data_IF_125356777974
#
_entry.id   IF_125356777974
#
_cell.length_a   1.000
_cell.length_b   1.000
_cell.length_c   1.000
_cell.angle_alpha   90.00
_cell.angle_beta   90.00
_cell.angle_gamma   90.00
#
_symmetry.space_group_name_H-M   'P 1'
#
loop_
_entity.id
_entity.type
_entity.pdbx_description
1 polymer ?
#
# COMPACT_ATOMS: atom_id res chain seq x y z
N UNK A 1 -20.64 -3.72 10.06
CA UNK A 1 -19.90 -3.57 11.43
C UNK A 1 -19.01 -4.65 11.97
N UNK A 2 -18.48 -4.13 12.48
CA UNK A 2 -17.66 -5.32 13.55
C UNK A 2 -17.99 -4.80 14.75
N UNK A 3 -18.11 -6.04 15.49
CA UNK A 3 -19.07 -5.81 16.91
C UNK A 3 -18.16 -5.78 17.93
N UNK A 4 -18.27 -4.80 19.25
CA UNK A 4 -17.42 -4.66 19.77
C UNK A 4 -16.91 -5.69 21.25
N UNK A 5 -17.91 -6.85 20.62
CA UNK A 5 -18.36 -8.19 21.45
C UNK A 5 -16.09 -8.86 20.70
N UNK A 6 -16.15 -8.22 19.53
CA UNK A 6 -14.59 -8.78 19.30
C UNK A 6 -13.46 -8.75 20.22
N UNK A 7 -13.36 -7.62 20.83
CA UNK A 7 -12.33 -7.63 22.45
C UNK A 7 -13.03 -8.56 23.27
N UNK A 8 -13.91 -9.60 23.44
CA UNK A 8 -14.51 -10.67 24.66
C UNK A 8 -13.35 -11.79 23.87
N UNK A 9 -13.18 -12.12 22.52
CA UNK A 9 -12.77 -13.10 21.70
C UNK A 9 -10.97 -13.38 22.89
N UNK A 10 -10.87 -13.70 23.58
CA UNK A 10 -9.54 -13.85 23.59
C UNK A 10 -8.46 -14.96 22.80
N UNK A 11 -9.03 -15.91 22.52
CA UNK A 11 -8.32 -16.95 21.31
C UNK A 11 -8.65 -15.95 19.79
N UNK A 12 -8.69 -15.48 19.67
CA UNK A 12 -8.67 -14.53 18.27
C UNK A 12 -7.17 -14.39 17.63
N UNK A 13 -7.05 -15.64 16.75
CA UNK A 13 -6.12 -15.44 15.92
C UNK A 13 -6.07 -14.41 14.41
N UNK A 14 -7.08 -14.27 13.64
CA UNK A 14 -7.90 -13.81 12.40
C UNK A 14 -8.67 -13.18 12.64
N UNK A 15 -9.00 -11.80 12.22
CA UNK A 15 -10.51 -11.29 12.21
C UNK A 15 -10.42 -11.16 10.36
N UNK A 16 -11.10 -12.41 9.39
CA UNK A 16 -10.55 -12.29 8.03
C UNK A 16 -11.96 -12.07 7.39
N UNK A 17 -12.43 -10.96 7.05
CA UNK A 17 -13.37 -10.60 6.71
C UNK A 17 -13.64 -9.45 5.34
N UNK A 18 -12.83 -9.93 4.41
CA UNK A 18 -12.06 -8.98 3.06
C UNK A 18 -13.11 -9.47 2.54
N UNK A 19 -13.23 -8.96 1.49
CA UNK A 19 -14.57 -8.35 0.16
C UNK A 19 -16.25 -8.89 0.97
N UNK A 20 -16.44 -7.70 1.56
CA UNK A 20 -17.78 -7.35 2.03
C UNK A 20 -18.35 -6.26 2.18
N UNK A 21 -19.51 -6.60 2.65
CA UNK A 21 -20.39 -5.06 2.64
C UNK A 21 -20.49 -4.55 4.09
N UNK A 22 -19.09 -4.80 4.97
CA UNK A 22 -18.60 -4.29 6.02
C UNK A 22 -18.43 -3.28 6.02
N UNK A 23 -19.51 -1.62 7.25
CA UNK A 23 -19.70 -0.34 6.87
C UNK A 23 -19.21 -0.21 8.92
N UNK A 24 -18.33 1.34 9.13
CA UNK A 24 -18.65 1.27 10.33
C UNK A 24 -17.23 1.39 10.42
N UNK A 25 -16.63 1.48 11.95
CA UNK A 25 -15.14 1.60 12.26
C UNK A 25 -14.58 0.19 12.51
N UNK A 26 -12.94 0.64 12.72
CA UNK A 26 -12.44 -0.83 13.52
C UNK A 26 -12.71 -0.13 14.83
N UNK A 27 -13.51 -1.24 16.10
CA UNK A 27 -13.63 -1.07 17.49
C UNK A 27 -12.40 -0.96 18.33
N UNK A 28 -12.71 0.27 19.02
CA UNK A 28 -11.30 0.34 19.99
C UNK A 28 -11.41 -0.94 21.35
N UNK A 29 -11.61 -1.90 20.75
CA UNK A 29 -11.75 -3.09 22.07
C UNK A 29 -10.82 -4.16 21.18
N UNK A 30 -10.56 -3.92 19.62
CA UNK A 30 -9.86 -4.82 19.37
C UNK A 30 -8.28 -4.81 19.80
N UNK A 31 -8.43 -3.91 20.76
CA UNK A 31 -6.97 -4.24 21.87
C UNK A 31 -6.75 -4.89 22.95
N UNK A 32 -7.87 -5.55 23.06
CA UNK A 32 -8.70 -7.29 23.80
C UNK A 32 -7.69 -8.32 23.04
N UNK A 33 -7.94 -8.41 21.78
CA UNK A 33 -7.21 -9.42 20.87
C UNK A 33 -5.61 -9.39 20.81
N UNK A 34 -4.86 -8.70 21.32
CA UNK A 34 -3.79 -8.25 21.50
C UNK A 34 -2.27 -9.57 21.83
N UNK A 35 -3.08 -10.61 22.39
CA UNK A 35 -2.36 -11.87 23.54
C UNK A 35 -2.38 -12.55 21.97
N UNK A 36 -3.10 -12.30 21.13
CA UNK A 36 -3.21 -13.88 19.90
C UNK A 36 -3.62 -13.27 18.70
N UNK A 37 -4.04 -12.28 18.09
CA UNK A 37 -4.37 -11.60 16.97
C UNK A 37 -2.72 -11.47 15.96
N UNK A 38 -2.82 -12.42 15.18
CA UNK A 38 -1.88 -12.42 14.42
C UNK A 38 -2.35 -11.59 12.78
N UNK A 39 -3.45 -11.80 12.07
CA UNK A 39 -4.03 -11.50 10.82
C UNK A 39 -5.31 -10.31 11.38
N UNK A 40 -5.38 -8.98 10.74
CA UNK A 40 -6.51 -8.05 10.44
C UNK A 40 -6.62 -8.12 8.84
N UNK A 41 -7.32 -8.62 8.49
CA UNK A 41 -8.04 -8.29 6.72
C UNK A 41 -9.23 -8.16 6.77
N UNK A 42 -9.21 -6.95 6.33
CA UNK A 42 -10.58 -6.24 6.13
C UNK A 42 -10.55 -5.38 4.74
N UNK A 43 -9.94 -5.56 4.10
CA UNK A 43 -10.10 -4.86 2.59
C UNK A 43 -11.07 -5.32 1.87
N UNK A 44 -11.50 -4.35 0.99
CA UNK A 44 -12.66 -4.88 -0.20
C UNK A 44 -13.79 -4.62 0.51
N UNK A 45 -14.31 -3.02 1.35
CA UNK A 45 -15.37 -3.12 2.14
C UNK A 45 -15.65 -1.56 2.65
N UNK A 46 -16.59 -1.55 3.17
CA UNK A 46 -17.68 0.18 3.35
C UNK A 46 -16.75 0.57 4.82
N UNK A 47 -15.75 0.34 5.55
CA UNK A 47 -15.44 0.76 6.46
C UNK A 47 -14.74 2.03 6.59
N UNK A 48 -15.35 2.61 7.08
CA UNK A 48 -14.84 4.63 7.62
C UNK A 48 -14.45 5.08 8.86
N UNK A 49 -13.83 6.04 8.83
CA UNK A 49 -13.36 6.78 10.13
C UNK A 49 -11.85 6.66 10.12
N UNK A 50 -11.32 7.06 11.65
CA UNK A 50 -9.88 6.55 11.65
C UNK A 50 -9.30 5.40 12.24
N UNK A 51 -8.18 5.24 12.02
CA UNK A 51 -7.41 4.19 12.63
C UNK A 51 -7.54 4.40 14.15
N UNK A 52 -7.73 3.43 15.11
CA UNK A 52 -8.20 3.72 16.33
C UNK A 52 -6.42 3.42 16.86
N UNK A 53 -5.73 4.34 18.17
CA UNK A 53 -4.74 4.18 18.21
C UNK A 53 -4.64 2.94 19.55
N UNK A 54 -5.39 2.58 19.77
CA UNK A 54 -5.52 1.00 20.38
C UNK A 54 -4.81 0.07 19.55
N UNK A 55 -4.93 0.52 18.28
CA UNK A 55 -4.45 -1.07 17.52
C UNK A 55 -2.76 -1.35 17.58
N UNK A 56 -2.20 -0.44 17.88
CA UNK A 56 -0.62 -0.43 18.76
C UNK A 56 -0.53 -1.19 19.51
N UNK A 57 -1.93 -1.96 20.16
CA UNK A 57 -1.40 -3.00 21.38
C UNK A 57 -1.17 -3.90 20.71
N UNK A 58 -1.56 -4.56 19.61
CA UNK A 58 -1.34 -5.59 18.97
C UNK A 58 -0.24 -6.00 18.45
N UNK A 59 0.54 -6.08 19.46
CA UNK A 59 2.09 -6.52 19.11
C UNK A 59 2.27 -7.59 18.48
N UNK A 60 1.73 -8.95 18.50
CA UNK A 60 2.04 -9.92 17.93
C UNK A 60 1.24 -9.80 16.23
N UNK A 61 0.56 -8.92 15.94
CA UNK A 61 -0.28 -8.77 14.39
C UNK A 61 1.03 -8.77 13.64
N UNK A 62 0.82 -9.49 12.43
CA UNK A 62 1.42 -9.72 11.29
C UNK A 62 0.92 -9.16 10.37
N UNK A 63 0.11 -9.50 9.78
CA UNK A 63 -1.02 -8.60 8.95
C UNK A 63 -1.95 -7.58 9.45
N UNK A 64 -1.85 -6.47 8.76
CA UNK A 64 -2.50 -5.01 8.87
C UNK A 64 -3.01 -4.96 7.25
N UNK A 65 -4.35 -5.69 6.72
CA UNK A 65 -4.69 -5.40 5.15
C UNK A 65 -6.54 -4.75 5.46
N UNK A 66 -6.08 -3.41 5.03
CA UNK A 66 -7.30 -2.46 5.26
C UNK A 66 -7.94 -2.07 4.09
N UNK A 67 -7.00 -2.52 3.04
CA UNK A 67 -7.17 -1.31 1.76
C UNK A 67 -8.63 -1.88 0.56
N UNK A 68 -9.07 -0.79 0.02
CA UNK A 68 -10.32 -0.73 -0.99
C UNK A 68 -10.99 -0.37 0.07
N UNK A 69 -11.10 0.96 1.01
CA UNK A 69 -12.10 0.82 1.93
C UNK A 69 -12.30 2.59 2.28
N UNK A 70 -13.02 3.52 2.97
CA UNK A 70 -13.34 4.48 2.92
C UNK A 70 -12.67 4.96 4.39
N UNK A 71 -11.53 4.57 4.85
CA UNK A 71 -10.69 4.69 6.12
C UNK A 71 -9.82 6.41 6.13
N UNK A 72 -9.85 6.95 6.54
CA UNK A 72 -9.31 8.37 6.67
C UNK A 72 -8.66 9.43 7.96
N UNK A 73 -8.16 10.07 7.91
CA UNK A 73 -7.39 10.84 8.58
C UNK A 73 -6.09 10.20 8.71
N UNK A 74 -4.98 10.38 9.98
CA UNK A 74 -3.33 10.12 9.80
C UNK A 74 -3.30 9.03 9.95
N UNK A 75 -2.12 7.65 9.94
CA UNK A 75 -1.84 7.08 10.34
C UNK A 75 -1.57 7.44 11.81
N UNK A 76 -1.79 6.61 12.96
CA UNK A 76 -1.13 6.70 14.54
C UNK A 76 0.29 6.37 14.88
N UNK A 77 0.70 7.40 15.18
CA UNK A 77 2.39 6.30 15.74
C UNK A 77 2.58 5.32 16.54
N UNK A 78 1.36 5.34 17.03
CA UNK A 78 1.21 4.25 17.78
C UNK A 78 0.99 2.56 17.13
N UNK A 79 1.06 3.26 15.56
CA UNK A 79 1.31 1.30 14.51
C UNK A 79 3.22 1.42 14.97
N UNK A 80 4.26 1.94 15.18
CA UNK A 80 5.49 1.50 15.27
C UNK A 80 5.36 0.85 16.18
N UNK A 81 4.47 0.42 17.45
CA UNK A 81 4.32 -0.36 18.31
C UNK A 81 4.29 -2.07 17.94
N UNK A 82 3.53 -2.09 16.55
CA UNK A 82 3.36 -3.53 16.41
C UNK A 82 4.52 -4.39 15.83
N UNK A 83 5.48 -4.39 16.68
CA UNK A 83 6.63 -4.76 16.00
C UNK A 83 6.74 -6.46 15.15
N UNK A 84 5.81 -7.16 15.71
CA UNK A 84 5.41 -8.55 14.80
C UNK A 84 5.26 -8.25 13.19
N UNK A 85 4.83 -6.95 12.83
CA UNK A 85 4.43 -7.22 11.53
C UNK A 85 5.00 -7.06 10.11
N UNK A 86 4.45 -7.67 9.10
CA UNK A 86 5.44 -8.05 8.37
C UNK A 86 4.72 -7.24 6.94
N UNK A 87 3.39 -7.45 7.14
CA UNK A 87 2.75 -6.66 6.14
C UNK A 87 1.87 -5.90 6.75
N UNK A 88 1.72 -4.64 5.92
CA UNK A 88 0.72 -3.27 5.76
C UNK A 88 0.39 -2.66 4.53
N UNK A 89 -0.96 -3.21 4.55
CA UNK A 89 -1.56 -2.39 3.31
C UNK A 89 -2.93 -1.85 3.46
N UNK A 90 -2.73 -0.57 3.34
CA UNK A 90 -3.48 0.62 3.46
C UNK A 90 -4.15 1.40 2.13
N UNK A 91 -3.63 0.75 0.81
CA UNK A 91 -3.77 1.32 -0.05
C UNK A 91 -5.17 1.51 -0.55
N UNK A 92 -5.95 2.68 -1.42
CA UNK A 92 -7.60 2.98 -1.99
C UNK A 92 -8.06 3.19 -0.55
N UNK A 93 -7.50 4.16 0.08
CA UNK A 93 -8.13 5.00 1.02
C UNK A 93 -8.19 6.04 1.29
N UNK A 94 -8.89 6.56 2.19
CA UNK A 94 -9.00 8.37 1.87
C UNK A 94 -7.81 8.74 3.03
N UNK A 95 -6.78 8.27 3.54
CA UNK A 95 -5.88 8.67 4.90
C UNK A 95 -5.08 9.95 4.03
N UNK A 96 -4.93 10.70 5.35
CA UNK A 96 -3.97 12.26 5.01
C UNK A 96 -2.69 12.19 5.77
N UNK A 97 -2.24 13.29 5.82
CA UNK A 97 -1.36 13.82 6.71
C UNK A 97 0.22 12.95 6.29
N UNK A 98 1.27 13.34 6.98
CA UNK A 98 2.57 12.86 7.00
C UNK A 98 2.42 11.71 7.60
N UNK A 99 3.04 10.50 6.95
CA UNK A 99 3.59 8.95 7.16
C UNK A 99 4.30 9.20 8.62
N UNK A 100 4.21 8.90 9.54
CA UNK A 100 4.54 8.38 11.01
C UNK A 100 6.00 8.02 10.94
N UNK A 101 7.07 8.26 11.49
CA UNK A 101 8.42 7.79 11.26
C UNK A 101 8.78 6.98 12.17
N UNK A 102 7.65 6.89 13.41
CA UNK A 102 7.56 5.10 14.08
C UNK A 102 7.55 4.29 13.24
N UNK A 103 6.94 4.34 11.59
CA UNK A 103 7.22 2.97 10.75
C UNK A 103 8.66 2.41 10.79
N UNK A 104 9.52 3.32 11.01
CA UNK A 104 10.87 2.33 11.41
C UNK A 104 11.66 1.72 12.27
N UNK A 105 10.48 2.07 13.35
CA UNK A 105 10.68 0.61 14.65
C UNK A 105 10.38 -0.63 13.71
N UNK A 106 9.25 -0.39 13.05
CA UNK A 106 8.42 -2.05 12.36
C UNK A 106 10.19 -3.23 11.63
N UNK A 107 11.14 -3.19 12.43
CA UNK A 107 11.66 -4.11 11.42
C UNK A 107 11.39 -5.11 11.21
N UNK A 108 10.97 -6.17 11.13
CA UNK A 108 10.08 -7.10 10.32
C UNK A 108 8.90 -6.57 9.22
N UNK A 109 8.91 -5.52 9.09
CA UNK A 109 7.95 -4.87 7.31
C UNK A 109 8.79 -5.53 6.18
N UNK A 110 8.28 -6.29 5.36
CA UNK A 110 8.87 -6.59 4.02
C UNK A 110 7.54 -5.95 3.22
N UNK A 111 7.14 -5.50 3.56
CA UNK A 111 5.91 -4.59 2.56
C UNK A 111 5.18 -3.67 3.20
N UNK A 112 4.97 -2.46 2.52
CA UNK A 112 4.23 -1.33 2.92
C UNK A 112 3.42 -1.06 1.70
N UNK A 113 2.06 -1.07 1.26
CA UNK A 113 1.20 -0.26 0.64
C UNK A 113 0.18 1.23 1.02
N UNK A 114 0.88 2.30 0.77
CA UNK A 114 0.01 3.67 1.31
C UNK A 114 -0.73 3.71 -0.44
N UNK A 115 -0.31 3.50 -1.68
CA UNK A 115 -0.54 4.33 -2.75
C UNK A 115 -2.86 4.28 -2.77
N UNK A 116 -2.85 5.16 -3.54
CA UNK A 116 -4.37 5.50 -3.53
C UNK A 116 -4.95 6.23 -2.34
N UNK A 117 -4.12 7.08 -1.72
CA UNK A 117 -4.89 7.48 -0.82
C UNK A 117 -4.40 9.41 -1.02
N UNK A 118 -4.56 10.41 0.30
CA UNK A 118 -4.19 11.51 -0.04
C UNK A 118 -2.89 12.03 1.09
N UNK A 119 -2.05 11.45 1.47
CA UNK A 119 -0.54 11.16 1.70
C UNK A 119 0.27 12.14 1.49
N UNK A 120 0.69 13.62 2.17
CA UNK A 120 1.42 14.65 2.37
C UNK A 120 2.83 14.83 2.71
N UNK A 121 4.02 15.35 2.20
CA UNK A 121 5.23 15.98 2.54
C UNK A 121 6.13 14.77 2.29
N UNK A 122 7.29 14.17 2.91
CA UNK A 122 8.01 13.61 2.67
C UNK A 122 7.91 12.02 3.41
N UNK A 123 8.40 10.65 2.33
CA UNK A 123 8.37 9.43 2.52
C UNK A 123 9.20 9.67 3.94
N UNK A 124 9.35 9.45 5.46
CA UNK A 124 10.43 9.34 6.54
C UNK A 124 11.34 8.81 6.22
N UNK A 125 12.69 9.21 6.46
CA UNK A 125 14.07 8.67 6.65
C UNK A 125 14.00 7.00 6.93
N UNK A 126 13.00 7.13 8.43
CA UNK A 126 13.21 6.21 9.61
C UNK A 126 12.93 5.12 8.73
N UNK A 127 12.19 4.70 7.18
CA UNK A 127 12.55 3.90 6.58
C UNK A 127 13.43 3.11 5.92
N UNK A 128 14.67 3.63 6.31
CA UNK A 128 15.96 3.20 5.86
C UNK A 128 16.61 2.27 7.14
N UNK A 129 16.01 2.47 7.84
CA UNK A 129 15.81 1.08 8.84
C UNK A 129 15.20 -0.22 8.65
N UNK A 130 14.03 -0.31 7.50
CA UNK A 130 13.53 -1.33 7.35
C UNK A 130 14.21 -2.02 6.56
N UNK A 131 15.63 -3.10 6.91
CA UNK A 131 16.30 -4.22 6.48
C UNK A 131 15.31 -5.20 5.63
N UNK A 132 14.13 -5.41 6.16
CA UNK A 132 13.40 -6.45 5.55
C UNK A 132 12.54 -6.18 4.60
N UNK A 133 12.21 -4.77 3.89
CA UNK A 133 11.27 -4.12 3.09
C UNK A 133 11.66 -4.37 1.98
N UNK A 134 10.89 -5.01 1.14
CA UNK A 134 11.14 -5.36 -0.09
C UNK A 134 10.46 -4.84 -1.38
N UNK A 135 9.17 -4.46 -1.10
CA UNK A 135 7.84 -3.28 -1.75
C UNK A 135 7.23 -2.36 -0.76
N UNK A 136 7.46 -0.99 -1.53
CA UNK A 136 7.06 0.22 -1.09
C UNK A 136 6.40 0.93 -2.21
N UNK A 137 4.89 1.15 -1.99
CA UNK A 137 4.19 1.97 -2.38
C UNK A 137 3.63 3.38 -2.01
N UNK A 138 3.46 4.71 -3.16
CA UNK A 138 2.95 5.73 -2.06
C UNK A 138 2.44 6.15 -2.91
N UNK A 139 1.40 7.60 -2.81
CA UNK A 139 1.06 8.53 -3.55
C UNK A 139 1.87 9.09 -4.57
N UNK A 140 1.65 9.62 -5.70
CA UNK A 140 2.30 10.90 -6.32
C UNK A 140 2.77 11.69 -5.67
N UNK A 141 2.02 12.42 -4.96
CA UNK A 141 2.56 13.65 -4.09
C UNK A 141 3.55 13.62 -3.15
N UNK A 142 4.32 11.88 -2.65
CA UNK A 142 4.99 12.38 -1.29
C UNK A 142 6.60 12.49 -1.74
N UNK A 143 7.09 13.37 -1.65
CA UNK A 143 8.27 13.24 -1.74
C UNK A 143 9.51 12.80 -0.99
N UNK A 144 10.91 12.61 -1.24
CA UNK A 144 11.98 12.08 -0.19
C UNK A 144 13.02 11.30 -0.85
N UNK A 145 13.72 10.43 -0.66
CA UNK A 145 14.46 9.70 -0.74
C UNK A 145 14.32 8.11 -0.64
N UNK A 146 13.91 7.55 -1.48
CA UNK A 146 13.45 5.82 -1.13
C UNK A 146 14.89 5.24 -1.68
N UNK A 147 15.23 4.69 -0.43
CA UNK A 147 16.89 3.90 -0.43
C UNK A 147 16.82 3.36 -2.18
N UNK A 148 17.68 2.99 -2.29
CA UNK A 148 18.23 1.97 -3.64
C UNK A 148 18.09 0.71 -3.16
N UNK A 149 17.77 0.29 -2.13
CA UNK A 149 17.46 -1.48 -1.43
C UNK A 149 16.01 -1.60 -1.39
N UNK A 150 15.57 -0.55 -1.60
CA UNK A 150 13.84 -0.96 -1.55
C UNK A 150 13.24 -0.84 -3.24
N UNK A 151 12.98 -2.03 -3.53
CA UNK A 151 12.15 -2.06 -4.97
C UNK A 151 11.11 -1.39 -4.68
N UNK A 152 11.07 -0.43 -5.16
CA UNK A 152 9.72 0.27 -5.39
C UNK A 152 9.02 0.39 -6.77
N UNK A 153 7.43 -0.20 -6.43
CA UNK A 153 6.20 -0.03 -7.44
C UNK A 153 5.83 1.16 -7.52
N UNK A 154 6.39 2.22 -8.16
CA UNK A 154 6.21 3.46 -8.18
C UNK A 154 5.14 3.14 -9.12
N UNK A 155 3.56 3.82 -9.24
CA UNK A 155 2.82 3.72 -10.35
C UNK A 155 2.77 4.59 -11.26
N UNK A 156 3.64 5.40 -12.05
CA UNK A 156 4.42 6.07 -13.19
C UNK A 156 4.22 7.75 -12.53
N UNK A 157 4.65 8.10 -12.05
CA UNK A 157 5.67 9.47 -11.60
C UNK A 157 5.68 9.69 -13.49
N UNK A 158 5.21 11.18 -14.05
CA UNK A 158 5.68 11.48 -15.24
C UNK A 158 6.69 11.19 -15.93
N UNK A 159 6.98 10.81 -17.17
CA UNK A 159 8.01 11.03 -17.94
C UNK A 159 9.14 10.23 -17.99
N UNK A 160 9.80 9.60 -18.30
CA UNK A 160 11.65 9.34 -19.12
C UNK A 160 12.29 9.08 -18.43
N UNK A 161 12.26 8.11 -17.25
CA UNK A 161 13.42 7.88 -16.36
C UNK A 161 12.99 6.00 -16.57
N UNK A 162 14.38 4.75 -16.36
CA UNK A 162 14.78 3.66 -16.61
C UNK A 162 13.72 2.76 -15.64
N UNK A 163 13.39 1.47 -15.93
CA UNK A 163 12.95 0.51 -15.65
C UNK A 163 13.86 -0.45 -15.05
N UNK A 164 13.65 -0.92 -14.09
CA UNK A 164 14.04 -2.47 -13.85
C UNK A 164 14.04 -3.11 -12.99
N UNK A 165 13.96 -4.59 -13.46
CA UNK A 165 13.53 -5.89 -13.07
C UNK A 165 12.74 -6.26 -11.72
N UNK A 166 11.30 -6.58 -11.88
CA UNK A 166 10.85 -7.39 -11.35
C UNK A 166 11.23 -9.39 -11.89
N UNK A 167 12.24 -9.62 -12.46
CA UNK A 167 12.93 -11.08 -11.90
C UNK A 167 13.13 -11.67 -11.18
N UNK A 168 12.88 -11.26 -9.95
CA UNK A 168 12.80 -12.04 -8.72
C UNK A 168 11.11 -12.42 -8.49
N UNK A 169 9.91 -11.92 -9.08
CA UNK A 169 8.62 -12.34 -8.73
C UNK A 169 8.03 -13.63 -9.74
N UNK A 170 8.84 -14.33 -9.05
CA UNK A 170 8.03 -15.56 -9.38
C UNK A 170 6.54 -15.80 -8.31
N UNK A 171 5.35 -15.30 -8.54
CA UNK A 171 3.95 -15.32 -8.04
C UNK A 171 2.84 -16.26 -7.89
N UNK A 172 1.72 -16.88 -9.03
CA UNK A 172 1.07 -17.71 -9.22
C UNK A 172 -0.46 -16.71 -8.55
N UNK A 173 -1.27 -16.78 -9.20
CA UNK A 173 -2.77 -16.84 -9.38
C UNK A 173 -3.10 -18.15 -8.74
N UNK A 174 -3.89 -18.19 -7.92
CA UNK A 174 -4.47 -19.09 -6.57
C UNK A 174 -3.56 -20.27 -5.86
N UNK A 175 -4.41 -20.69 -4.84
CA UNK A 175 -3.22 -21.31 -3.96
C UNK A 175 -2.21 -22.18 -4.53
N UNK A 176 -1.17 -21.73 -4.21
CA UNK A 176 0.37 -22.15 -4.42
C UNK A 176 0.51 -22.16 -5.97
N UNK A 177 2.04 -21.17 -6.01
CA UNK A 177 2.66 -21.37 -6.80
C UNK A 177 3.86 -20.43 -7.71
N UNK A 178 4.14 -18.97 -8.31
CA UNK A 178 5.20 -19.34 -9.65
C UNK A 178 5.16 -17.81 -10.58
N UNK A 179 4.24 -17.00 -10.82
CA UNK A 179 3.76 -16.17 -11.80
C UNK A 179 3.75 -14.57 -11.25
N UNK A 180 4.64 -14.14 -11.13
CA UNK A 180 4.65 -12.58 -11.14
C UNK A 180 4.50 -11.57 -12.18
N UNK A 181 3.80 -10.50 -12.31
CA UNK A 181 3.66 -9.56 -13.21
C UNK A 181 4.94 -8.97 -13.57
N UNK A 182 5.26 -9.08 -14.55
CA UNK A 182 6.93 -8.07 -14.79
C UNK A 182 5.57 -7.09 -15.23
N UNK A 183 6.23 -5.10 -14.95
CA UNK A 183 6.13 -4.17 -15.36
C UNK A 183 6.75 -3.44 -16.74
N UNK A 184 6.15 -3.09 -17.89
CA UNK A 184 6.79 -3.14 -18.68
C UNK A 184 7.52 -1.09 -18.88
N UNK A 185 8.62 -1.21 -19.56
CA UNK A 185 8.94 0.44 -19.65
C UNK A 185 7.98 1.17 -20.29
N UNK A 186 8.03 2.74 -20.40
CA UNK A 186 6.95 3.51 -20.74
C UNK A 186 7.82 3.72 -22.92
N UNK A 187 8.79 3.03 -23.12
CA UNK A 187 9.29 2.91 -23.85
C UNK A 187 8.54 1.23 -24.91
N UNK A 188 8.37 0.02 -24.25
CA UNK A 188 7.89 -1.13 -24.37
C UNK A 188 6.37 -0.47 -24.49
N UNK A 189 5.67 -0.08 -23.79
CA UNK A 189 4.11 0.74 -24.23
C UNK A 189 4.02 1.43 -25.31
N UNK A 190 5.24 1.95 -25.60
CA UNK A 190 5.10 2.92 -26.82
C UNK A 190 4.89 2.62 -28.04
N UNK A 191 6.46 1.49 -28.27
CA UNK A 191 6.59 0.28 -28.86
C UNK A 191 5.14 -0.26 -29.73
N UNK A 192 4.76 -0.79 -28.65
CA UNK A 192 3.25 -2.05 -28.70
C UNK A 192 2.37 -1.26 -29.24
N UNK A 193 2.55 0.09 -29.49
CA UNK A 193 1.05 0.90 -29.89
C UNK A 193 1.39 1.23 -31.54
N UNK A 194 2.43 0.74 -32.12
CA UNK A 194 2.47 0.59 -33.33
C UNK A 194 2.51 -0.51 -33.67
N UNK A 195 2.15 -1.54 -33.40
CA UNK A 195 2.09 -3.35 -33.79
C UNK A 195 0.78 -3.63 -33.58
N UNK A 196 0.44 -3.83 -35.22
CA UNK A 196 -1.19 -4.12 -34.88
C UNK A 196 -1.32 -5.66 -35.08
N UNK A 197 -0.43 -6.43 -34.60
CA UNK A 197 -0.44 -7.52 -34.34
C UNK A 197 -0.34 -8.13 -32.68
N UNK A 198 -0.09 -7.17 -31.63
CA UNK A 198 0.04 -7.08 -30.51
C UNK A 198 -1.31 -7.26 -29.77
N UNK A 199 -2.78 -7.56 -30.20
CA UNK A 199 -3.62 -7.30 -29.58
C UNK A 199 -4.26 -7.76 -28.53
N UNK A 200 -3.05 -8.12 -27.71
CA UNK A 200 -3.45 -8.28 -26.44
C UNK A 200 -3.28 -7.48 -25.18
N UNK A 201 -2.26 -6.75 -26.05
CA UNK A 201 -1.91 -5.55 -24.98
C UNK A 201 -2.97 -4.04 -24.74
N UNK A 202 -3.61 -4.04 -25.66
CA UNK A 202 -5.21 -3.27 -25.98
C UNK A 202 -5.81 -3.07 -24.68
N UNK A 203 -6.11 -4.26 -23.83
CA UNK A 203 -6.90 -4.28 -22.85
C UNK A 203 -6.39 -4.05 -21.72
N UNK A 204 -5.24 -4.48 -21.40
CA UNK A 204 -4.23 -3.97 -20.50
C UNK A 204 -4.40 -2.63 -20.29
N UNK A 205 -3.74 -1.58 -21.25
CA UNK A 205 -4.04 -0.33 -21.49
C UNK A 205 -5.51 0.42 -21.60
N UNK A 206 -6.25 -0.35 -21.39
CA UNK A 206 -7.32 0.06 -21.43
C UNK A 206 -8.21 0.09 -20.01
N UNK A 207 -7.66 -0.46 -19.13
CA UNK A 207 -7.86 -0.23 -17.50
C UNK A 207 -6.33 0.94 -17.46
N UNK A 208 -5.38 1.52 -18.04
CA UNK A 208 -4.51 2.77 -17.65
C UNK A 208 -5.37 3.91 -17.62
N UNK A 209 -5.98 3.79 -19.15
CA UNK A 209 -6.33 4.87 -19.41
C UNK A 209 -7.79 5.88 -18.88
N UNK A 210 -8.14 5.02 -17.82
CA UNK A 210 -9.24 5.68 -16.97
C UNK A 210 -8.60 6.01 -15.74
N UNK A 211 -6.92 6.13 -15.56
CA UNK A 211 -6.47 7.10 -14.73
C UNK A 211 -5.87 7.72 -15.28
N UNK A 212 -5.00 8.03 -16.58
CA UNK A 212 -4.29 9.17 -17.58
C UNK A 212 -5.24 9.93 -17.62
N UNK A 213 -5.69 11.08 -16.74
CA UNK A 213 -5.92 12.33 -16.93
C UNK A 213 -4.81 13.26 -17.62
N UNK A 214 -5.38 13.27 -18.84
CA UNK A 214 -4.55 14.43 -19.47
C UNK A 214 -3.34 14.45 -19.69
N UNK A 215 -3.16 14.24 -20.94
CA UNK A 215 -1.50 14.24 -21.51
C UNK A 215 -1.51 15.90 -22.05
N UNK A 216 -1.86 16.88 -20.84
CA UNK A 216 -1.98 18.19 -21.79
C UNK A 216 -0.68 19.00 -22.49
N UNK A 217 -1.39 19.45 -23.25
CA UNK A 217 -0.09 20.33 -24.35
C UNK A 217 0.06 21.66 -23.65
N UNK A 218 1.05 21.70 -22.81
CA UNK A 218 1.47 23.00 -22.43
C UNK A 218 2.68 23.21 -22.03
N UNK A 219 3.67 24.34 -22.64
CA UNK A 219 4.68 24.91 -22.76
C UNK A 219 5.67 24.51 -21.72
N UNK A 220 6.83 24.11 -22.16
CA UNK A 220 7.95 24.01 -21.56
C UNK A 220 8.32 25.92 -20.58
N UNK A 221 9.38 25.82 -19.29
CA UNK A 221 9.22 26.88 -18.50
C UNK A 221 8.69 26.70 -17.45
N UNK A 222 9.26 26.65 -16.13
CA UNK A 222 10.35 27.07 -15.65
C UNK A 222 11.78 26.08 -14.53
N UNK A 223 12.54 26.97 -15.22
CA UNK A 223 13.94 26.44 -14.04
C UNK A 223 13.79 25.81 -12.82
N UNK A 224 14.81 24.85 -12.36
CA UNK A 224 14.97 24.87 -11.20
C UNK A 224 16.72 25.00 -11.24
N UNK A 225 17.66 25.66 -10.72
CA UNK A 225 18.75 25.89 -10.39
C UNK A 225 19.07 25.06 -8.86
N UNK A 226 20.01 23.83 -9.02
CA UNK A 226 20.94 23.48 -8.00
C UNK A 226 20.66 23.22 -6.82
#
# INVERSE_FOLDING_TARGET
>A
MIPTEIGKMSNLIGVELAHNAISGTIPSQIENTKETAKVLWLSNNTMFGTIPTQIGRLTKLEKLELDENSFSGSIPSEVGLMTSLYLMNLRGNNFSGMIPSEIGLLTNLKEIRLDRNNFMGTIPREILFLERLRILTSDDGLSGVIPDKIKTLNPCAQCGGSEYDLKDYKGQYFENADYGIRGLSCEELLESKNDPDKFLSANACKFLTYNCISCGSGSLRDTITL
#
